data_IF_727608157548
#
_entry.id   IF_727608157548
#
_cell.length_a   1.000
_cell.length_b   1.000
_cell.length_c   1.000
_cell.angle_alpha   90.00
_cell.angle_beta   90.00
_cell.angle_gamma   90.00
#
_symmetry.space_group_name_H-M   'P 1'
#
loop_
_entity.id
_entity.type
_entity.pdbx_description
1 polymer ?
#
# COMPACT_ATOMS: atom_id res chain seq x y z
N UNK A 1 -5.13 28.22 -12.48
CA UNK A 1 -4.29 27.30 -13.40
C UNK A 1 -3.45 27.04 -12.01
N UNK A 2 -3.59 25.43 -11.48
CA UNK A 2 -2.42 25.32 -10.13
C UNK A 2 -0.92 25.14 -11.20
N UNK A 3 -0.26 25.46 -10.85
CA UNK A 3 1.19 25.74 -11.04
C UNK A 3 1.63 24.02 -10.82
N UNK A 4 2.19 23.57 -12.01
CA UNK A 4 2.58 22.29 -11.99
C UNK A 4 4.16 22.52 -10.62
N UNK A 5 3.79 20.87 -9.85
CA UNK A 5 4.83 21.00 -8.74
C UNK A 5 5.91 20.61 -9.30
N UNK A 6 7.36 20.92 -8.72
CA UNK A 6 8.44 20.01 -8.42
C UNK A 6 8.62 19.15 -7.99
N UNK A 7 8.81 18.12 -8.53
CA UNK A 7 9.51 16.62 -8.27
C UNK A 7 10.69 16.16 -8.91
N UNK A 8 11.16 15.20 -7.61
CA UNK A 8 12.48 14.51 -8.43
C UNK A 8 11.54 12.85 -7.64
N UNK A 9 12.16 11.84 -8.79
CA UNK A 9 11.63 10.57 -8.67
C UNK A 9 12.98 9.70 -8.44
N UNK A 10 12.64 9.53 -7.33
CA UNK A 10 13.79 8.22 -6.97
C UNK A 10 13.45 6.82 -7.02
N UNK A 11 14.57 6.00 -7.62
CA UNK A 11 14.22 4.91 -7.85
C UNK A 11 14.01 4.21 -9.49
N UNK A 12 13.76 3.44 -9.95
CA UNK A 12 13.32 3.37 -11.81
C UNK A 12 12.10 2.06 -11.75
N UNK A 13 12.02 1.49 -12.82
CA UNK A 13 11.38 0.66 -13.54
C UNK A 13 10.29 1.30 -14.26
N UNK A 14 8.92 1.06 -14.78
CA UNK A 14 7.95 1.53 -15.25
C UNK A 14 6.99 2.33 -14.84
N UNK A 15 6.67 2.25 -12.94
CA UNK A 15 6.05 3.06 -12.51
C UNK A 15 6.96 4.42 -11.66
N UNK A 16 7.83 4.06 -11.68
CA UNK A 16 8.84 5.54 -11.84
C UNK A 16 8.88 6.62 -13.09
N UNK A 17 9.07 5.85 -14.11
CA UNK A 17 8.90 6.70 -15.47
C UNK A 17 7.15 6.85 -15.77
N UNK A 18 6.20 6.09 -15.61
CA UNK A 18 4.98 6.89 -15.47
C UNK A 18 4.44 8.01 -14.53
N UNK A 19 5.08 8.33 -13.17
CA UNK A 19 4.99 9.02 -12.21
C UNK A 19 6.24 10.74 -12.99
N UNK A 20 7.02 10.20 -13.77
CA UNK A 20 7.94 10.91 -13.72
C UNK A 20 6.74 11.82 -15.33
N UNK A 21 5.95 11.09 -16.03
CA UNK A 21 5.74 11.48 -17.45
C UNK A 21 4.10 11.81 -17.01
N UNK A 22 3.63 12.06 -16.03
CA UNK A 22 2.49 12.41 -15.59
C UNK A 22 2.08 13.98 -15.33
N UNK A 23 1.40 14.49 -15.61
CA UNK A 23 1.00 15.89 -16.54
C UNK A 23 1.12 17.11 -14.84
N UNK A 24 0.65 16.66 -14.17
CA UNK A 24 0.87 16.78 -12.59
C UNK A 24 2.33 17.26 -12.35
N UNK A 25 3.20 16.84 -12.67
CA UNK A 25 4.93 16.67 -12.21
C UNK A 25 5.74 17.03 -13.11
N UNK A 26 6.25 17.84 -12.45
CA UNK A 26 7.71 18.80 -12.97
C UNK A 26 8.66 17.89 -12.88
N UNK A 27 9.83 17.83 -13.13
CA UNK A 27 10.80 16.55 -13.33
C UNK A 27 12.03 17.37 -12.78
N UNK A 28 12.19 17.67 -11.11
CA UNK A 28 13.55 18.38 -11.12
C UNK A 28 14.61 17.43 -10.55
N UNK A 29 15.74 17.87 -10.42
CA UNK A 29 17.15 17.50 -9.92
C UNK A 29 16.37 17.29 -8.13
N UNK A 30 17.10 16.64 -7.44
CA UNK A 30 16.25 16.20 -5.93
C UNK A 30 16.45 17.37 -5.31
N UNK A 31 17.75 18.10 -5.25
CA UNK A 31 18.55 19.34 -4.77
C UNK A 31 17.34 20.48 -4.89
N UNK A 32 16.19 20.55 -5.94
CA UNK A 32 15.65 21.68 -6.11
C UNK A 32 14.08 21.05 -6.01
N UNK A 33 13.53 19.78 -5.92
CA UNK A 33 12.24 19.57 -5.71
C UNK A 33 11.32 19.97 -4.86
N UNK A 34 10.39 20.59 -5.07
CA UNK A 34 10.08 20.76 -3.60
C UNK A 34 9.20 19.16 -2.79
N UNK A 35 8.90 18.26 -3.52
CA UNK A 35 8.33 16.66 -3.20
C UNK A 35 9.49 15.58 -3.65
N UNK A 36 9.83 14.96 -3.10
CA UNK A 36 10.39 13.58 -3.43
C UNK A 36 9.55 12.25 -2.98
N UNK A 37 9.30 11.79 -4.40
CA UNK A 37 8.41 10.43 -4.91
C UNK A 37 9.63 9.55 -4.98
N UNK A 38 9.65 8.80 -3.58
CA UNK A 38 10.73 7.50 -3.36
C UNK A 38 10.02 5.84 -3.38
N UNK A 39 10.75 5.36 -4.83
CA UNK A 39 9.95 4.19 -5.03
C UNK A 39 11.46 3.55 -4.90
N UNK A 40 12.99 3.25 -4.30
CA UNK A 40 13.15 2.78 -4.04
C UNK A 40 12.52 1.72 -2.65
N UNK A 41 14.14 0.59 -2.89
CA UNK A 41 13.45 0.06 -1.45
C UNK A 41 14.54 0.07 -0.58
N UNK A 42 15.15 1.24 -0.66
CA UNK A 42 16.34 1.90 0.34
C UNK A 42 16.07 2.96 0.86
N UNK A 43 15.62 2.52 2.25
CA UNK A 43 15.41 3.72 3.00
C UNK A 43 15.89 4.86 3.46
N UNK A 44 17.02 4.43 3.37
CA UNK A 44 18.01 5.51 4.54
C UNK A 44 18.21 6.95 3.93
N UNK A 45 17.50 6.95 2.56
CA UNK A 45 17.65 8.63 1.71
C UNK A 45 16.72 8.70 2.13
N UNK A 46 15.51 8.60 2.99
CA UNK A 46 13.94 9.41 3.01
C UNK A 46 14.62 10.35 4.46
N UNK A 47 14.92 9.79 5.36
CA UNK A 47 15.96 10.83 6.24
C UNK A 47 16.41 11.95 6.33
N UNK A 48 17.27 11.83 5.04
CA UNK A 48 17.98 13.00 4.57
C UNK A 48 17.16 14.19 3.69
N UNK A 49 16.22 13.43 2.51
CA UNK A 49 15.38 14.44 2.14
C UNK A 49 14.40 15.15 3.29
N UNK A 50 13.71 14.73 3.80
CA UNK A 50 13.05 15.23 4.96
C UNK A 50 13.66 16.50 5.79
N UNK A 51 15.06 16.24 6.52
CA UNK A 51 16.10 16.75 6.53
C UNK A 51 16.46 18.07 6.24
N UNK A 52 16.22 17.96 4.88
CA UNK A 52 16.64 19.24 4.21
C UNK A 52 15.11 19.84 3.61
N UNK A 53 14.03 19.72 4.26
CA UNK A 53 12.98 20.49 4.17
C UNK A 53 12.60 19.93 2.23
N UNK A 54 12.53 18.87 1.99
CA UNK A 54 11.60 18.46 1.22
C UNK A 54 10.53 17.48 1.55
N UNK A 55 9.00 17.31 1.33
CA UNK A 55 8.40 16.66 1.36
C UNK A 55 8.65 14.98 0.48
N UNK A 56 7.84 13.71 1.31
CA UNK A 56 8.46 12.87 0.93
C UNK A 56 7.21 12.10 0.30
N UNK A 57 6.96 11.78 -1.07
CA UNK A 57 5.91 10.40 -1.14
C UNK A 57 6.40 9.12 -1.18
N UNK A 58 5.69 7.90 -0.65
CA UNK A 58 6.21 6.38 -1.45
C UNK A 58 5.38 5.77 -1.04
N UNK A 59 5.83 4.91 -1.61
CA UNK A 59 4.51 3.48 -1.95
C UNK A 59 5.03 2.28 -0.58
N UNK A 60 6.15 2.57 -0.17
CA UNK A 60 6.28 1.98 1.23
C UNK A 60 5.52 1.83 1.86
N UNK A 61 5.06 0.58 2.71
CA UNK A 61 4.52 0.89 4.13
C UNK A 61 5.00 1.97 4.67
N UNK A 62 4.17 2.40 5.06
CA UNK A 62 4.92 3.30 7.18
C UNK A 62 5.40 2.35 7.91
N UNK A 63 4.52 1.03 8.89
CA UNK A 63 4.99 0.23 9.36
C UNK A 63 6.60 0.00 9.30
N UNK A 64 7.04 -0.04 7.56
CA UNK A 64 8.26 -0.44 7.24
C UNK A 64 9.41 0.28 7.55
N UNK A 65 8.69 1.55 7.78
CA UNK A 65 9.82 2.93 7.84
C UNK A 65 10.40 3.04 9.31
N UNK A 66 11.38 3.50 9.74
CA UNK A 66 11.97 3.88 11.26
C UNK A 66 11.37 4.81 11.42
N UNK A 67 10.16 5.05 11.80
CA UNK A 67 9.19 5.63 12.27
C UNK A 67 9.32 6.77 13.59
N UNK A 68 10.36 7.00 13.98
CA UNK A 68 10.99 7.59 15.15
C UNK A 68 12.36 8.43 15.04
N UNK A 69 12.75 7.80 13.49
CA UNK A 69 14.19 8.68 12.95
C UNK A 69 13.11 9.54 12.02
N UNK A 70 12.19 9.08 11.22
CA UNK A 70 11.24 9.40 9.79
C UNK A 70 10.72 10.84 10.84
N UNK A 71 10.20 10.69 11.68
CA UNK A 71 9.35 11.79 12.92
C UNK A 71 10.37 12.99 13.34
N UNK A 72 11.09 12.32 13.49
CA UNK A 72 12.88 13.58 14.03
C UNK A 72 13.05 14.35 12.84
N UNK A 73 13.20 13.33 11.23
CA UNK A 73 13.94 13.78 10.21
C UNK A 73 12.36 15.34 9.90
N UNK A 74 11.48 15.00 8.91
CA UNK A 74 9.87 15.62 9.22
C UNK A 74 10.27 16.97 10.36
N UNK A 75 10.30 17.03 11.47
CA UNK A 75 10.67 17.82 12.58
C UNK A 75 11.55 18.93 12.49
N UNK A 76 12.39 18.11 11.44
CA UNK A 76 14.25 19.67 11.60
C UNK A 76 13.97 19.71 10.15
N UNK A 77 13.88 19.21 9.26
CA UNK A 77 13.11 19.58 7.56
C UNK A 77 12.08 20.72 7.61
N UNK A 78 11.00 20.63 8.68
CA UNK A 78 9.52 20.96 8.38
C UNK A 78 9.44 20.56 7.13
N UNK A 79 8.95 19.13 6.88
CA UNK A 79 8.30 18.48 6.32
C UNK A 79 7.67 17.42 6.46
N UNK A 80 7.13 16.77 5.64
CA UNK A 80 5.74 15.44 5.47
C UNK A 80 6.29 14.71 4.88
N UNK A 81 6.10 13.23 5.35
CA UNK A 81 6.18 11.92 4.84
C UNK A 81 4.70 11.62 4.72
N UNK A 82 4.76 10.96 3.52
CA UNK A 82 3.02 10.27 2.89
C UNK A 82 3.78 8.65 2.61
N UNK A 83 3.68 8.04 3.32
CA UNK A 83 3.33 6.57 2.63
C UNK A 83 1.98 5.89 2.50
N UNK A 84 1.97 5.45 1.30
CA UNK A 84 0.94 5.85 0.56
C UNK A 84 0.49 4.21 1.09
N UNK A 85 1.31 3.48 1.27
CA UNK A 85 1.14 1.75 1.79
C UNK A 85 1.50 0.31 1.18
N UNK A 86 1.32 0.96 -0.17
CA UNK A 86 1.23 0.26 -1.65
C UNK A 86 0.21 -0.37 -1.91
N UNK A 87 -0.05 -1.38 -3.08
CA UNK A 87 -1.38 -1.40 -3.59
C UNK A 87 -1.97 -2.83 -2.77
N UNK A 88 -0.96 -3.30 -2.15
CA UNK A 88 -1.81 -4.70 -1.58
C UNK A 88 -2.36 -3.66 0.14
N UNK A 89 -1.88 -2.87 0.47
CA UNK A 89 -2.48 -2.57 1.85
C UNK A 89 -3.45 -1.76 1.67
N UNK A 90 -3.32 -0.87 0.44
CA UNK A 90 -4.80 -0.01 -0.03
C UNK A 90 -6.57 -1.19 -0.33
N UNK A 91 -5.64 -1.85 -1.20
CA UNK A 91 -6.80 -3.39 -1.89
C UNK A 91 -7.62 -4.26 -0.16
N UNK A 92 -6.31 -4.38 0.82
CA UNK A 92 -7.34 -4.94 2.25
C UNK A 92 -7.92 -3.78 2.56
N UNK A 93 -7.64 -2.58 3.10
CA UNK A 93 -8.42 -1.57 3.55
C UNK A 93 -9.75 -1.64 2.76
N UNK A 94 -9.74 -1.51 1.30
CA UNK A 94 -11.04 -1.39 0.37
C UNK A 94 -11.56 -2.35 0.49
N UNK A 95 -11.28 -3.77 -0.04
CA UNK A 95 -12.09 -4.85 0.39
C UNK A 95 -12.92 -5.11 2.03
N UNK A 96 -12.25 -4.76 2.87
CA UNK A 96 -12.40 -4.73 3.97
C UNK A 96 -13.87 -3.87 4.71
N UNK A 97 -13.92 -2.73 4.31
CA UNK A 97 -14.73 -1.51 4.53
C UNK A 97 -15.91 -2.27 3.55
N UNK A 98 -16.16 -2.67 2.43
CA UNK A 98 -17.03 -3.03 1.62
C UNK A 98 -17.89 -4.38 2.39
N UNK A 99 -16.93 -5.46 3.01
CA UNK A 99 -17.63 -6.36 3.87
C UNK A 99 -17.98 -6.26 5.05
N UNK A 100 -17.18 -5.21 5.97
CA UNK A 100 -17.62 -4.21 7.19
C UNK A 100 -19.55 -4.18 7.42
N UNK A 101 -20.07 -3.92 6.18
CA UNK A 101 -21.51 -3.67 6.28
C UNK A 101 -22.46 -5.08 5.73
N UNK A 102 -21.56 -6.19 6.12
CA UNK A 102 -22.02 -7.60 5.71
C UNK A 102 -21.98 -8.70 6.91
N UNK A 103 -20.54 -8.28 7.49
CA UNK A 103 -20.66 -9.40 8.49
C UNK A 103 -20.13 -9.06 9.82
N UNK A 104 -20.77 -9.86 10.55
CA UNK A 104 -21.10 -10.16 12.24
C UNK A 104 -20.46 -10.96 12.74
N UNK A 105 -19.36 -10.73 13.79
CA UNK A 105 -18.88 -12.28 14.54
C UNK A 105 -17.67 -12.75 13.72
N UNK A 106 -16.93 -11.89 12.50
CA UNK A 106 -15.88 -12.43 12.33
C UNK A 106 -14.89 -12.85 12.70
N UNK A 107 -14.31 -14.30 12.65
CA UNK A 107 -13.73 -15.08 13.69
C UNK A 107 -12.08 -15.66 13.09
N UNK A 108 -12.40 -15.37 11.48
CA UNK A 108 -11.14 -15.58 10.94
C UNK A 108 -11.04 -14.69 9.90
N UNK A 109 -10.07 -14.20 8.66
CA UNK A 109 -10.01 -13.97 6.96
C UNK A 109 -8.98 -14.60 6.59
N UNK A 110 -8.88 -14.79 5.40
CA UNK A 110 -8.11 -15.25 4.58
C UNK A 110 -8.51 -14.21 3.37
N UNK A 111 -7.25 -13.47 2.83
CA UNK A 111 -7.39 -12.79 1.40
C UNK A 111 -6.14 -13.84 0.77
N UNK A 112 -6.62 -13.86 -0.37
CA UNK A 112 -5.73 -14.55 -1.51
C UNK A 112 -5.67 -13.58 -2.58
N UNK A 113 -4.15 -13.13 -3.36
CA UNK A 113 -4.26 -12.50 -3.88
C UNK A 113 -3.32 -13.47 -5.24
N UNK A 114 -4.22 -12.97 -6.40
CA UNK A 114 -3.94 -13.95 -7.39
C UNK A 114 -3.24 -13.05 -8.23
N UNK A 115 -1.63 -12.74 -8.95
CA UNK A 115 -1.38 -12.24 -9.74
C UNK A 115 -0.85 -12.45 -11.13
N UNK A 116 -0.55 -11.88 -12.10
CA UNK A 116 0.24 -12.07 -12.93
C UNK A 116 1.11 -10.70 -13.46
N UNK A 117 2.34 -11.34 -13.00
CA UNK A 117 3.79 -10.78 -12.85
C UNK A 117 4.34 -10.39 -14.59
N UNK A 118 4.45 -9.38 -15.31
CA UNK A 118 4.73 -8.89 -16.43
C UNK A 118 6.31 -8.85 -15.94
N UNK A 119 6.77 -9.60 -18.08
CA UNK A 119 8.15 -9.08 -17.95
C UNK A 119 8.93 -8.13 -17.42
N UNK A 120 8.47 -6.65 -17.78
CA UNK A 120 8.62 -5.63 -17.75
C UNK A 120 8.83 -5.19 -16.31
N UNK A 121 8.41 -5.33 -15.26
CA UNK A 121 8.21 -5.21 -14.00
C UNK A 121 6.99 -5.05 -13.56
N UNK A 122 6.89 -5.00 -12.04
CA UNK A 122 5.71 -4.73 -11.57
C UNK A 122 5.95 -4.65 -10.02
N UNK A 123 5.70 -3.28 -9.51
CA UNK A 123 5.99 -2.37 -8.53
C UNK A 123 5.31 -3.47 -7.13
N UNK A 124 5.17 -3.60 -6.33
CA UNK A 124 6.75 -4.05 -5.72
C UNK A 124 7.26 -5.27 -5.85
N UNK A 125 6.04 -6.55 -6.60
CA UNK A 125 6.39 -7.96 -6.68
C UNK A 125 7.51 -8.30 -6.96
N UNK A 126 7.88 -7.54 -8.50
CA UNK A 126 9.26 -8.01 -8.95
C UNK A 126 10.53 -6.92 -9.16
N UNK A 127 9.95 -5.61 -8.62
CA UNK A 127 10.79 -4.32 -8.51
C UNK A 127 11.81 -3.79 -7.02
N UNK A 128 10.95 -4.51 -6.46
CA UNK A 128 11.83 -4.54 -5.00
C UNK A 128 12.22 -5.82 -4.50
N UNK A 129 13.46 -5.73 -3.48
CA UNK A 129 14.37 -7.09 -3.23
C UNK A 129 13.18 -7.78 -2.48
N UNK A 130 13.56 -9.33 -2.59
CA UNK A 130 12.43 -10.16 -1.90
C UNK A 130 12.42 -10.42 -0.60
N UNK A 131 13.25 -10.03 0.11
CA UNK A 131 13.77 -9.15 1.21
C UNK A 131 12.37 -8.27 1.63
N UNK A 132 12.10 -7.11 1.11
CA UNK A 132 11.41 -5.94 1.41
C UNK A 132 9.93 -6.31 1.25
N UNK A 133 9.78 -7.58 -0.04
CA UNK A 133 8.37 -7.78 -0.11
C UNK A 133 7.43 -7.95 0.93
N UNK A 134 7.87 -8.59 2.26
CA UNK A 134 6.84 -9.34 2.95
C UNK A 134 6.74 -8.33 4.05
N UNK A 135 6.97 -7.15 4.20
CA UNK A 135 6.65 -5.70 4.69
C UNK A 135 5.52 -5.33 4.08
N UNK A 136 5.40 -5.51 2.98
CA UNK A 136 3.86 -4.79 1.92
C UNK A 136 2.51 -5.68 2.45
N UNK A 137 3.14 -7.28 2.56
CA UNK A 137 1.92 -7.64 2.58
C UNK A 137 1.32 -7.74 4.53
N UNK A 138 2.81 -7.55 4.91
CA UNK A 138 2.60 -7.22 7.01
C UNK A 138 1.68 -6.48 7.01
N UNK A 139 1.82 -5.28 6.42
CA UNK A 139 1.10 -3.93 6.52
C UNK A 139 -0.26 -3.90 6.02
N UNK A 140 -0.61 -4.79 5.57
CA UNK A 140 -1.91 -5.48 4.72
C UNK A 140 -2.42 -6.31 5.86
N UNK A 141 -1.88 -7.43 6.06
CA UNK A 141 -2.49 -7.99 6.93
C UNK A 141 -2.72 -7.01 8.52
N UNK A 142 -2.16 -6.04 8.95
CA UNK A 142 -2.55 -5.08 9.94
C UNK A 142 -3.68 -4.53 9.50
N UNK A 143 -3.81 -4.08 8.49
CA UNK A 143 -5.06 -2.59 8.02
C UNK A 143 -5.75 -4.45 8.08
N UNK A 144 -5.64 -5.56 7.53
CA UNK A 144 -7.42 -6.16 7.26
C UNK A 144 -7.16 -6.47 9.15
N UNK A 145 -6.58 -6.83 10.07
CA UNK A 145 -6.89 -6.70 11.20
C UNK A 145 -7.34 -6.12 12.14
N UNK A 146 -6.83 -4.58 12.19
CA UNK A 146 -7.70 -3.50 12.67
C UNK A 146 -8.69 -3.03 12.22
N UNK A 147 -9.15 -3.18 11.01
CA UNK A 147 -10.58 -3.07 10.13
C UNK A 147 -11.46 -3.77 11.19
N UNK A 148 -11.28 -5.57 10.54
CA UNK A 148 -12.00 -6.21 11.18
C UNK A 148 -12.19 -7.20 12.79
N UNK A 149 -11.53 -6.43 13.54
CA UNK A 149 -11.01 -7.12 14.81
C UNK A 149 -10.84 -5.56 16.06
N UNK A 150 -11.71 -5.47 16.83
CA UNK A 150 -11.95 -4.01 17.72
C UNK A 150 -10.65 -4.14 18.72
N UNK A 151 -9.55 -5.37 18.89
CA UNK A 151 -8.61 -5.85 19.73
C UNK A 151 -7.62 -5.79 18.66
N UNK A 152 -6.52 -4.52 18.71
CA UNK A 152 -5.02 -4.48 18.09
C UNK A 152 -4.29 -5.81 18.59
N UNK A 153 -3.65 -6.28 17.86
CA UNK A 153 -3.02 -7.88 18.42
C UNK A 153 -1.45 -7.27 18.33
N UNK A 154 -0.89 -7.50 19.33
CA UNK A 154 0.33 -7.59 19.18
C UNK A 154 1.39 -8.40 18.75
N UNK A 155 0.87 -9.64 18.29
CA UNK A 155 1.34 -10.96 17.53
C UNK A 155 2.34 -10.36 16.65
N UNK A 156 3.29 -11.01 15.87
CA UNK A 156 4.16 -10.81 14.81
C UNK A 156 3.93 -11.64 13.66
N UNK A 157 3.67 -10.66 12.81
CA UNK A 157 3.15 -11.48 11.17
C UNK A 157 4.49 -12.62 10.95
N UNK A 158 4.24 -13.66 10.32
CA UNK A 158 4.98 -14.84 10.22
C UNK A 158 4.73 -15.36 8.88
N UNK A 159 5.76 -15.54 8.33
CA UNK A 159 5.81 -16.28 6.73
C UNK A 159 5.85 -17.90 6.37
N UNK A 160 5.14 -18.52 5.72
CA UNK A 160 5.18 -20.14 6.30
C UNK A 160 5.64 -20.83 5.07
N UNK A 161 5.80 -20.18 3.60
CA UNK A 161 5.80 -20.93 2.17
C UNK A 161 6.45 -19.79 1.34
N UNK A 162 7.03 -20.36 0.38
CA UNK A 162 7.45 -19.38 -0.57
C UNK A 162 7.41 -20.18 -2.01
N UNK A 163 7.51 -21.57 -2.42
CA UNK A 163 7.54 -21.94 -3.44
C UNK A 163 6.20 -22.31 -4.49
N UNK A 164 5.33 -22.05 -4.01
CA UNK A 164 4.24 -21.96 -5.00
C UNK A 164 2.71 -21.28 -4.61
N UNK A 165 3.81 -20.42 -3.77
CA UNK A 165 2.79 -19.06 -3.87
C UNK A 165 3.22 -18.30 -1.92
N UNK A 166 3.36 -17.53 -1.74
CA UNK A 166 3.71 -16.72 -0.10
C UNK A 166 2.66 -16.66 0.35
N UNK A 167 2.80 -17.54 1.90
CA UNK A 167 1.36 -17.20 2.96
C UNK A 167 1.84 -16.86 4.14
N UNK A 168 1.49 -15.86 4.61
CA UNK A 168 1.55 -14.47 5.75
C UNK A 168 0.63 -14.76 6.35
N UNK A 169 0.55 -14.80 8.00
CA UNK A 169 -0.08 -15.04 8.73
C UNK A 169 -0.03 -13.55 10.18
N UNK A 170 -0.98 -13.67 10.48
CA UNK A 170 -1.10 -12.47 12.18
C UNK A 170 -1.79 -13.09 12.67
N UNK A 171 -0.87 -14.23 13.42
CA UNK A 171 -1.56 -14.98 14.89
C UNK A 171 -2.43 -16.39 14.07
N UNK A 172 -3.38 -16.55 14.50
CA UNK A 172 -4.76 -17.43 13.74
C UNK A 172 -5.89 -16.54 12.94
N UNK A 173 -6.00 -15.29 13.29
CA UNK A 173 -7.22 -14.67 12.75
C UNK A 173 -6.87 -14.41 11.15
N UNK A 174 -5.91 -13.80 11.08
CA UNK A 174 -5.45 -12.97 9.77
C UNK A 174 -4.12 -14.13 9.15
N UNK A 175 -4.91 -14.35 7.46
CA UNK A 175 -3.93 -14.80 6.53
C UNK A 175 -3.69 -13.70 5.18
N UNK A 176 -2.60 -14.18 4.63
CA UNK A 176 -2.34 -13.36 3.10
C UNK A 176 -2.05 -14.18 2.80
N UNK A 177 -2.07 -14.74 1.30
CA UNK A 177 -1.82 -15.98 0.43
C UNK A 177 -1.92 -14.84 -1.26
N UNK A 178 -0.59 -15.20 -1.11
CA UNK A 178 0.01 -14.39 -2.62
C UNK A 178 0.73 -15.22 -3.74
N UNK A 179 -0.21 -15.15 -4.81
CA UNK A 179 -0.15 -16.63 -5.81
C UNK A 179 0.80 -15.63 -6.95
N UNK A 180 1.56 -15.90 -7.22
CA UNK A 180 2.16 -15.22 -8.54
C UNK A 180 2.30 -16.09 -9.73
N UNK A 181 1.69 -15.61 -10.97
CA UNK A 181 1.77 -16.30 -12.11
C UNK A 181 2.66 -15.38 -12.94
N UNK A 182 3.57 -16.06 -14.74
CA UNK A 182 3.87 -15.23 -15.30
C UNK A 182 3.35 -15.95 -16.65
N UNK A 183 2.21 -14.87 -16.82
CA UNK A 183 1.57 -15.03 -18.40
C UNK A 183 0.14 -15.52 -18.36
N UNK A 184 -0.66 -14.66 -19.16
CA UNK A 184 -2.19 -15.15 -19.62
C UNK A 184 -2.84 -15.82 -18.75
N UNK A 185 -3.12 -15.36 -18.15
CA UNK A 185 -4.11 -14.87 -16.64
C UNK A 185 -5.51 -13.98 -17.40
N UNK A 186 -6.81 -14.77 -18.04
CA UNK A 186 -7.89 -13.42 -18.34
C UNK A 186 -8.18 -12.39 -17.29
N UNK A 187 -7.53 -12.47 -15.92
CA UNK A 187 -7.78 -11.23 -15.49
C UNK A 187 -6.09 -11.54 -14.39
N UNK A 188 -5.44 -10.39 -14.68
CA UNK A 188 -3.87 -10.16 -14.50
C UNK A 188 -4.07 -9.89 -12.82
N UNK A 189 -5.15 -9.65 -12.17
CA UNK A 189 -4.81 -9.16 -10.52
C UNK A 189 -6.30 -9.78 -10.20
N UNK A 190 -6.86 -10.76 -9.19
CA UNK A 190 -7.67 -10.98 -8.50
C UNK A 190 -7.09 -11.09 -7.25
N UNK A 191 -8.42 -10.69 -6.27
CA UNK A 191 -8.57 -10.90 -4.82
C UNK A 191 -9.38 -11.98 -4.59
N UNK A 192 -9.27 -12.60 -4.03
CA UNK A 192 -10.31 -13.72 -2.80
C UNK A 192 -10.00 -13.29 -1.68
N UNK A 193 -11.84 -12.50 -0.77
CA UNK A 193 -11.42 -12.61 0.25
C UNK A 193 -12.67 -13.71 0.90
N UNK A 194 -11.94 -14.46 1.79
CA UNK A 194 -12.73 -15.55 2.58
C UNK A 194 -13.31 -14.98 4.08
N UNK A 195 -14.32 -15.32 3.97
CA UNK A 195 -14.27 -14.69 6.17
C UNK A 195 -15.19 -15.69 6.09
N UNK A 196 -15.09 -16.29 7.68
CA UNK A 196 -15.07 -17.23 8.60
C UNK A 196 -15.80 -16.20 9.96
N UNK A 197 -17.12 -16.93 10.60
CA UNK A 197 -17.72 -16.92 11.18
C UNK A 197 -18.48 -17.77 11.89
N UNK A 198 -18.92 -17.38 12.77
CA UNK A 198 -19.56 -18.84 13.46
C UNK A 198 -20.82 -19.45 12.87
N UNK A 199 -21.49 -18.81 12.15
CA UNK A 199 -22.27 -19.60 11.41
C UNK A 199 -21.45 -19.81 10.03
N UNK A 200 -20.16 -19.63 9.40
CA UNK A 200 -20.26 -20.35 8.34
C UNK A 200 -18.92 -19.34 7.52
N UNK A 201 -18.72 -19.99 6.70
CA UNK A 201 -17.83 -19.32 5.53
C UNK A 201 -18.54 -18.38 4.31
N UNK A 202 -17.85 -17.41 4.05
CA UNK A 202 -18.12 -16.46 2.92
C UNK A 202 -16.87 -16.60 1.82
N UNK A 203 -17.32 -16.05 0.57
CA UNK A 203 -16.23 -15.63 0.00
C UNK A 203 -16.62 -14.52 -0.87
N UNK A 204 -15.63 -13.31 -0.69
CA UNK A 204 -15.88 -12.31 -2.11
C UNK A 204 -14.49 -12.37 -3.13
N UNK A 205 -15.28 -11.76 -4.55
CA UNK A 205 -14.08 -11.75 -5.31
C UNK A 205 -13.94 -10.59 -5.96
N UNK A 206 -12.84 -10.03 -6.38
CA UNK A 206 -12.77 -8.75 -6.85
C UNK A 206 -11.94 -8.86 -7.74
N UNK A 207 -12.38 -8.91 -9.09
CA UNK A 207 -11.01 -8.97 -10.53
C UNK A 207 -11.19 -7.25 -10.84
N UNK A 208 -9.72 -7.50 -11.06
CA UNK A 208 -9.45 -5.99 -11.64
C UNK A 208 -8.37 -6.32 -13.07
N UNK A 209 -9.54 -5.29 -13.74
CA UNK A 209 -9.04 -5.68 -15.48
C UNK A 209 -7.91 -4.18 -15.59
N UNK A 210 -6.80 -4.95 -17.17
CA UNK A 210 -6.17 -3.59 -17.24
C UNK A 210 -6.98 -2.56 -17.84
N UNK A 211 -6.55 -1.37 -17.66
CA UNK A 211 -6.83 0.07 -18.19
C UNK A 211 -5.88 0.78 -19.17
N UNK A 212 -6.32 0.89 -20.27
CA UNK A 212 -5.37 1.53 -21.23
C UNK A 212 -4.02 0.50 -21.12
N UNK A 213 -4.25 -0.44 -21.43
CA UNK A 213 -2.95 -1.97 -21.27
C UNK A 213 -2.10 -1.74 -19.70
N UNK A 214 -2.24 -0.84 -19.19
CA UNK A 214 -1.60 -0.80 -18.25
C UNK A 214 -1.96 -1.65 -16.80
N UNK A 215 -1.30 -2.88 -16.37
CA UNK A 215 -1.81 -3.86 -15.12
C UNK A 215 -2.08 -3.00 -13.74
N UNK A 216 -3.51 -3.25 -13.68
CA UNK A 216 -3.82 -2.62 -12.97
C UNK A 216 -3.64 -2.20 -11.35
N UNK A 217 -2.57 -3.07 -10.82
CA UNK A 217 -1.69 -2.71 -9.39
C UNK A 217 -0.55 -1.21 -9.46
N UNK A 218 -0.36 -1.48 -10.91
CA UNK A 218 0.32 -0.28 -11.49
C UNK A 218 -0.20 1.06 -11.52
N UNK A 219 -1.00 0.95 -11.87
CA UNK A 219 -2.34 1.95 -12.47
C UNK A 219 -2.71 2.40 -10.94
N UNK A 220 -3.39 1.74 -10.21
CA UNK A 220 -3.74 2.02 -8.91
C UNK A 220 -2.79 2.81 -8.02
N UNK A 221 -1.36 2.00 -7.99
CA UNK A 221 -0.20 2.79 -7.23
C UNK A 221 0.34 4.18 -7.61
N UNK A 222 0.32 3.98 -8.77
CA UNK A 222 0.28 5.36 -9.81
C UNK A 222 -0.58 6.80 -9.29
N UNK A 223 -1.89 6.37 -9.31
CA UNK A 223 -3.10 7.11 -9.08
C UNK A 223 -2.80 7.34 -7.19
N UNK A 224 -2.69 6.68 -6.23
CA UNK A 224 -2.09 6.67 -4.96
C UNK A 224 -1.31 7.97 -5.19
N UNK A 225 -0.10 7.10 -5.30
CA UNK A 225 1.20 8.43 -5.47
C UNK A 225 0.76 9.99 -5.93
N UNK A 226 0.14 9.85 -7.19
CA UNK A 226 -0.34 11.56 -7.82
C UNK A 226 -0.83 12.10 -7.24
N UNK A 227 -1.69 11.83 -6.29
CA UNK A 227 -2.99 12.16 -5.73
C UNK A 227 -2.18 12.58 -4.60
N UNK A 228 -1.37 11.96 -4.01
CA UNK A 228 -0.81 12.47 -2.81
C UNK A 228 -0.14 13.96 -2.76
N UNK A 229 0.63 13.92 -3.87
CA UNK A 229 1.69 15.38 -4.04
C UNK A 229 1.19 16.47 -3.92
N UNK A 230 0.31 16.88 -4.00
CA UNK A 230 0.03 18.48 -4.11
C UNK A 230 -0.91 18.06 -2.72
N UNK A 231 -2.09 17.41 -1.61
CA UNK A 231 -2.06 17.67 -0.76
C UNK A 231 -0.99 17.35 0.40
N UNK A 232 0.16 16.82 0.27
CA UNK A 232 1.21 16.93 1.03
C UNK A 232 2.42 17.96 1.28
N UNK A 233 1.87 18.51 -0.05
CA UNK A 233 2.56 19.87 -0.12
C UNK A 233 1.89 21.39 0.22
N UNK A 234 1.02 21.11 0.26
CA UNK A 234 -0.17 21.94 1.37
C UNK A 234 -0.58 21.50 2.90
N UNK A 235 -0.08 20.57 3.55
CA UNK A 235 -0.54 20.27 4.25
C UNK A 235 0.13 20.65 5.70
N UNK A 236 0.24 21.09 7.05
CA UNK A 236 0.94 21.64 7.62
C UNK A 236 2.44 20.40 7.81
N UNK A 237 3.37 21.14 8.47
CA UNK A 237 5.09 20.79 8.33
C UNK A 237 4.95 19.74 9.12
N UNK A 238 5.90 18.70 8.91
CA UNK A 238 6.48 18.20 10.64
C UNK A 238 5.53 16.60 10.48
N UNK A 239 4.59 16.43 10.23
CA UNK A 239 3.77 15.13 10.02
C UNK A 239 4.37 13.96 9.27
N UNK A 240 3.86 12.74 9.80
CA UNK A 240 4.35 11.42 9.14
C UNK A 240 2.59 11.22 9.00
N UNK A 241 2.41 10.78 7.58
CA UNK A 241 0.90 10.71 7.28
C UNK A 241 1.23 8.78 6.61
N UNK A 242 -0.09 8.34 6.74
CA UNK A 242 -0.12 7.18 6.20
C UNK A 242 -1.56 7.35 5.82
N UNK A 243 -1.65 7.02 4.38
CA UNK A 243 -2.95 6.78 3.29
C UNK A 243 -4.02 6.36 4.56
N UNK A 244 -4.78 6.17 5.27
CA UNK A 244 -6.11 5.40 5.28
C UNK A 244 -6.98 6.00 5.81
N UNK A 245 -7.29 6.67 5.03
CA UNK A 245 -8.64 7.76 5.19
C UNK A 245 -9.68 6.54 5.27
N UNK A 246 -10.04 6.98 6.53
CA UNK A 246 -11.15 6.20 7.20
C UNK A 246 -10.61 4.79 7.96
N UNK A 247 -9.94 4.41 9.19
CA UNK A 247 -9.62 3.45 9.46
C UNK A 247 -10.76 2.66 10.66
N UNK A 248 -11.88 3.36 11.15
CA UNK A 248 -12.61 2.62 11.72
C UNK A 248 -14.02 2.40 11.22
N UNK A 249 -14.58 0.95 11.12
CA UNK A 249 -15.72 0.34 10.62
C UNK A 249 -16.55 0.67 11.82
N UNK A 250 -17.31 1.02 11.54
CA UNK A 250 -19.25 1.15 12.26
C UNK A 250 -19.91 -0.05 11.74
N UNK A 251 -20.34 -0.41 12.60
CA UNK A 251 -21.07 -1.89 12.69
C UNK A 251 -22.80 -1.27 11.95
N UNK A 252 -23.10 -1.73 10.74
CA UNK A 252 -24.21 -1.76 10.14
C UNK A 252 -25.87 -2.02 11.26
N UNK A 253 -26.36 -1.33 12.45
CA UNK A 253 -27.16 -1.26 12.69
C UNK A 253 -28.47 -1.83 12.13
N UNK A 254 -28.74 -1.88 10.81
CA UNK A 254 -29.61 -2.05 10.32
C UNK A 254 -29.81 -3.99 9.94
N UNK A 255 -28.30 -4.36 10.42
CA UNK A 255 -28.54 -6.17 10.15
C UNK A 255 -28.74 -6.37 11.31
N UNK A 256 -29.49 -7.39 11.38
CA UNK A 256 -29.96 -8.30 13.00
C UNK A 256 -29.06 -8.55 14.03
N UNK A 257 -29.69 -8.21 15.22
CA UNK A 257 -29.16 -9.17 16.27
C UNK A 257 -29.24 -10.00 16.31
#
# INVERSE_FOLDING_TARGET
>A
MSSALPVAVVGGGSLAERVAAHSDVVVVEASSAAVVVHLAADVDEIPAHLRAGRDVVTALPLEALPLAEIRAACRVGSATLHATGGFQSAVAARLTRSLAAAAREITRIELVEEIDLPEEGLYPWNTVPDSALPDFYFAGLRVLEDAAFAEASTETPIVHAEESGAVHTLGERVAYRSIRTHGIGDVPLRYRLVTTTTAGTATATVDFHPTEQLHPAEHLTLVELTKALRPIHASEPGTALRDLAITHLVPDDRLPR
#
